data_IF_708475299657
#
_entry.id   IF_708475299657
#
_cell.length_a   1.000
_cell.length_b   1.000
_cell.length_c   1.000
_cell.angle_alpha   90.00
_cell.angle_beta   90.00
_cell.angle_gamma   90.00
#
_symmetry.space_group_name_H-M   'P 1'
#
loop_
_entity.id
_entity.type
_entity.pdbx_description
1 polymer ?
#
# COMPACT_ATOMS: atom_id res chain seq x y z
N UNK A 1 14.07 -1.63 15.09
CA UNK A 1 13.83 -3.76 14.65
C UNK A 1 12.60 -3.83 14.31
N UNK A 2 13.34 -4.42 13.22
CA UNK A 2 12.05 -4.81 12.49
C UNK A 2 11.86 -6.51 12.94
N UNK A 3 10.74 -6.71 13.44
CA UNK A 3 10.32 -8.25 13.82
C UNK A 3 9.81 -8.86 12.70
N UNK A 4 10.51 -10.49 12.48
CA UNK A 4 9.94 -10.87 10.84
C UNK A 4 8.80 -11.91 11.58
N UNK A 5 7.70 -11.89 10.93
CA UNK A 5 6.79 -13.02 11.34
C UNK A 5 6.84 -14.06 12.11
N UNK A 6 8.65 -14.67 11.59
CA UNK A 6 8.82 -16.34 12.17
C UNK A 6 9.24 -15.76 13.54
N UNK A 7 10.31 -14.30 13.64
CA UNK A 7 10.30 -14.36 15.32
C UNK A 7 9.03 -13.89 15.92
N UNK A 8 8.02 -13.54 15.68
CA UNK A 8 6.92 -13.18 16.23
C UNK A 8 5.62 -14.40 16.37
N UNK A 9 5.89 -15.34 15.39
CA UNK A 9 5.23 -15.96 16.10
C UNK A 9 6.10 -16.93 17.23
N UNK A 10 7.37 -17.48 17.07
CA UNK A 10 8.26 -18.00 17.94
C UNK A 10 7.82 -16.75 19.65
N UNK A 11 7.95 -15.74 19.62
CA UNK A 11 7.33 -15.26 20.59
C UNK A 11 5.98 -14.95 20.94
N UNK A 12 4.92 -15.33 20.09
CA UNK A 12 3.84 -15.74 20.34
C UNK A 12 3.45 -16.58 21.47
N UNK A 13 4.28 -17.56 20.84
CA UNK A 13 4.16 -19.33 21.96
C UNK A 13 5.05 -19.24 22.95
N UNK A 14 5.73 -17.52 22.93
CA UNK A 14 6.96 -17.74 24.37
C UNK A 14 7.87 -18.48 23.93
N UNK A 15 8.57 -18.72 23.10
CA UNK A 15 9.41 -19.87 22.58
C UNK A 15 10.83 -18.72 22.05
N UNK A 16 12.04 -19.22 22.27
CA UNK A 16 13.31 -18.70 21.67
C UNK A 16 13.47 -18.80 20.31
N UNK A 17 13.53 -17.69 19.19
CA UNK A 17 13.53 -17.76 18.17
C UNK A 17 14.87 -19.30 17.46
N UNK A 18 14.45 -20.04 16.66
CA UNK A 18 15.68 -20.79 16.37
C UNK A 18 14.21 -20.96 14.67
N UNK A 19 15.06 -21.75 13.84
CA UNK A 19 14.39 -22.13 12.75
C UNK A 19 13.85 -23.14 12.75
N UNK A 20 14.31 -23.99 13.23
CA UNK A 20 13.08 -25.48 14.11
C UNK A 20 11.80 -25.07 14.75
N UNK A 21 12.57 -23.95 15.75
CA UNK A 21 10.91 -23.45 16.42
C UNK A 21 9.65 -22.93 15.57
N UNK A 22 10.49 -21.58 14.69
CA UNK A 22 9.62 -20.92 13.68
C UNK A 22 9.22 -21.96 13.21
N UNK A 23 9.85 -22.97 11.95
CA UNK A 23 8.55 -23.87 11.19
C UNK A 23 8.09 -24.55 11.93
N UNK A 24 8.05 -25.37 13.08
CA UNK A 24 6.86 -26.22 13.85
C UNK A 24 5.93 -25.23 14.07
N UNK A 25 5.95 -24.33 14.42
CA UNK A 25 5.41 -22.93 15.27
C UNK A 25 4.48 -22.66 14.03
N UNK A 26 5.04 -22.19 12.50
CA UNK A 26 4.26 -21.60 11.67
C UNK A 26 3.23 -23.00 11.20
N UNK A 27 3.47 -24.01 11.08
CA UNK A 27 2.88 -25.13 10.89
C UNK A 27 1.53 -25.12 11.55
N UNK A 28 1.68 -24.95 12.90
CA UNK A 28 0.69 -24.82 13.84
C UNK A 28 -0.64 -23.66 13.68
N UNK A 29 0.22 -22.53 13.44
CA UNK A 29 -0.79 -21.62 12.91
C UNK A 29 -1.91 -21.56 11.89
N UNK A 30 -0.95 -22.52 10.58
CA UNK A 30 -1.60 -22.81 9.30
C UNK A 30 -2.57 -23.90 9.69
N UNK A 31 -2.60 -24.22 10.66
CA UNK A 31 -3.36 -25.42 10.99
C UNK A 31 -5.07 -24.61 11.72
N UNK A 32 -4.76 -23.85 12.34
CA UNK A 32 -5.72 -22.74 12.32
C UNK A 32 -6.25 -22.23 11.27
N UNK A 33 -6.15 -22.54 10.18
CA UNK A 33 -7.04 -22.36 8.62
C UNK A 33 -6.52 -20.74 8.97
N UNK A 34 -7.52 -19.99 9.26
CA UNK A 34 -8.28 -18.29 8.89
C UNK A 34 -7.61 -17.37 10.30
N UNK A 35 -6.95 -17.84 10.86
CA UNK A 35 -6.06 -17.12 12.18
C UNK A 35 -4.12 -16.89 11.52
N UNK A 36 -4.02 -15.73 12.09
CA UNK A 36 -2.77 -15.31 11.77
C UNK A 36 -2.14 -14.21 12.69
N UNK A 37 -0.79 -14.32 12.63
CA UNK A 37 0.37 -13.78 13.70
C UNK A 37 0.31 -12.06 13.12
N UNK A 38 -0.50 -10.94 13.86
CA UNK A 38 -0.23 -9.83 13.53
C UNK A 38 0.00 -8.71 14.73
N UNK A 39 -0.05 -7.11 15.01
CA UNK A 39 -0.10 -6.50 15.94
C UNK A 39 -0.26 -5.66 15.85
N UNK A 40 -0.97 -5.04 16.57
CA UNK A 40 -1.08 -3.27 16.70
C UNK A 40 -0.50 -2.05 16.93
N UNK A 41 -0.36 -1.46 17.80
CA UNK A 41 0.62 -0.55 17.99
C UNK A 41 2.22 -1.17 18.66
N UNK A 42 2.50 -2.02 19.29
CA UNK A 42 3.76 -2.56 19.40
C UNK A 42 4.28 -3.46 18.86
N UNK A 43 5.19 -4.09 17.85
CA UNK A 43 5.41 -5.28 16.97
C UNK A 43 6.00 -6.09 18.28
N UNK A 44 6.48 -5.97 19.43
CA UNK A 44 6.77 -6.66 20.21
C UNK A 44 5.57 -7.11 20.86
N UNK A 45 4.51 -7.77 20.70
CA UNK A 45 3.29 -8.04 21.20
C UNK A 45 2.37 -8.42 20.31
N UNK A 46 2.83 -9.55 19.80
CA UNK A 46 1.89 -10.37 18.58
C UNK A 46 0.70 -11.00 19.29
N UNK A 47 -0.45 -10.88 18.39
CA UNK A 47 -1.83 -10.77 18.87
C UNK A 47 -1.82 -12.32 17.38
N UNK A 48 -2.93 -13.22 17.98
CA UNK A 48 -3.45 -13.67 16.86
C UNK A 48 -4.84 -13.79 16.28
N UNK A 49 -5.14 -13.04 14.95
CA UNK A 49 -6.41 -12.14 14.55
C UNK A 49 -7.04 -12.95 13.61
N UNK A 50 -8.43 -13.36 13.05
CA UNK A 50 -8.82 -14.00 12.39
C UNK A 50 -8.19 -12.73 10.73
N UNK A 51 -8.10 -13.71 9.30
CA UNK A 51 -7.85 -12.98 8.22
C UNK A 51 -8.78 -12.59 7.79
N UNK A 52 -9.59 -12.33 8.28
CA UNK A 52 -10.84 -11.30 7.50
C UNK A 52 -10.86 -10.42 8.50
N UNK A 53 -10.26 -10.22 9.48
CA UNK A 53 -10.19 -8.74 10.41
C UNK A 53 -8.78 -8.17 10.04
N UNK A 54 -7.54 -8.87 9.81
CA UNK A 54 -6.93 -8.28 9.46
C UNK A 54 -7.09 -7.76 7.90
N UNK A 55 -7.68 -8.21 7.04
CA UNK A 55 -7.97 -7.78 5.62
C UNK A 55 -9.08 -6.26 5.85
N UNK A 56 -9.86 -6.32 6.85
CA UNK A 56 -11.09 -5.30 6.66
C UNK A 56 -10.36 -3.97 7.59
N UNK A 57 -9.40 -4.46 8.49
CA UNK A 57 -9.06 -3.23 9.06
C UNK A 57 -6.99 -3.44 9.38
N UNK A 58 -6.55 -3.01 8.13
CA UNK A 58 -5.18 -2.89 7.87
C UNK A 58 -4.27 -1.92 8.89
N UNK A 59 -5.15 -0.92 9.27
CA UNK A 59 -4.62 -0.08 10.20
C UNK A 59 -4.46 -0.21 11.52
N UNK A 60 -5.49 -0.89 12.18
CA UNK A 60 -5.21 -1.42 13.34
C UNK A 60 -4.85 -2.67 13.61
N UNK A 61 -4.62 -3.88 12.35
CA UNK A 61 -3.85 -5.04 12.59
C UNK A 61 -2.62 -4.83 11.55
N UNK A 62 -2.07 -5.01 12.27
CA UNK A 62 -0.44 -4.54 10.98
C UNK A 62 0.34 -6.21 10.86
N UNK A 63 0.75 -6.58 9.75
CA UNK A 63 0.95 -7.82 9.73
C UNK A 63 3.22 -7.47 9.55
N UNK A 64 3.13 -8.65 9.96
CA UNK A 64 5.08 -8.75 10.41
C UNK A 64 5.72 -9.31 8.59
N UNK A 65 6.75 -8.95 8.29
CA UNK A 65 7.23 -9.06 7.41
C UNK A 65 7.97 -10.21 7.34
N UNK A 66 7.72 -11.71 6.54
CA UNK A 66 8.15 -12.73 6.06
C UNK A 66 9.50 -12.66 5.74
N UNK A 67 10.40 -13.41 5.82
CA UNK A 67 11.76 -13.45 5.31
C UNK A 67 11.73 -14.39 3.88
N UNK A 68 10.47 -15.16 4.14
CA UNK A 68 10.02 -15.46 2.24
C UNK A 68 9.99 -14.12 1.20
N UNK A 69 9.56 -12.85 1.97
CA UNK A 69 9.25 -11.61 1.17
C UNK A 69 10.23 -11.18 0.93
N UNK A 70 11.75 -11.66 0.93
CA UNK A 70 12.88 -11.36 0.37
C UNK A 70 13.21 -12.28 -0.60
N UNK A 71 12.12 -13.29 -0.84
CA UNK A 71 12.95 -14.75 -1.82
C UNK A 71 11.75 -14.05 -2.86
N UNK A 72 10.63 -14.40 -2.35
CA UNK A 72 9.10 -14.05 -3.40
C UNK A 72 9.41 -12.28 -4.49
N UNK A 73 10.52 -11.71 -3.95
CA UNK A 73 10.88 -10.66 -4.70
C UNK A 73 11.09 -10.58 -5.79
N UNK A 74 12.00 -11.65 -6.42
CA UNK A 74 12.98 -12.31 -7.48
C UNK A 74 11.88 -13.02 -8.01
N UNK A 75 10.99 -13.67 -7.72
CA UNK A 75 10.24 -14.61 -9.09
C UNK A 75 9.29 -14.08 -9.08
N UNK A 76 8.75 -12.72 -8.16
CA UNK A 76 7.11 -11.88 -8.75
C UNK A 76 7.82 -11.26 -10.18
N UNK A 77 8.91 -10.91 -10.71
CA UNK A 77 9.65 -9.99 -11.67
C UNK A 77 9.11 -10.29 -12.71
N UNK A 78 7.80 -11.05 -13.29
CA UNK A 78 7.95 -10.96 -14.20
C UNK A 78 5.86 -10.92 -14.00
N UNK A 79 5.46 -10.79 -13.67
CA UNK A 79 3.75 -10.62 -13.63
C UNK A 79 4.30 -8.63 -13.03
N UNK A 80 4.34 -7.62 -13.68
CA UNK A 80 3.75 -6.14 -13.33
C UNK A 80 2.27 -6.30 -13.14
N UNK A 81 1.73 -6.49 -11.70
CA UNK A 81 0.87 -6.07 -11.23
C UNK A 81 0.43 -4.94 -11.72
N UNK A 82 -0.79 -5.33 -12.16
CA UNK A 82 -1.27 -3.77 -12.99
C UNK A 82 -3.05 -3.60 -12.88
N UNK A 83 -2.93 -2.41 -12.18
CA UNK A 83 -4.70 -2.12 -11.76
C UNK A 83 -5.53 -2.36 -13.00
N UNK A 84 -6.59 -3.17 -12.87
CA UNK A 84 -7.15 -3.80 -13.59
C UNK A 84 -8.64 -3.00 -14.20
N UNK A 85 -8.88 -2.35 -12.58
CA UNK A 85 -10.11 -1.64 -12.61
C UNK A 85 -10.77 -0.09 -12.45
N UNK A 86 -11.24 0.26 -12.39
CA UNK A 86 -11.54 2.17 -12.17
C UNK A 86 -11.48 1.78 -10.80
N UNK A 87 -12.00 1.17 -9.68
CA UNK A 87 -12.13 1.09 -8.48
C UNK A 87 -10.50 0.91 -7.72
N UNK A 88 -10.00 0.06 -8.44
CA UNK A 88 -8.58 -0.39 -8.09
C UNK A 88 -7.56 0.94 -8.29
N UNK A 89 -7.63 1.67 -9.29
CA UNK A 89 -6.95 3.25 -9.85
C UNK A 89 -7.44 3.60 -8.45
N UNK A 90 -8.81 4.16 -8.08
CA UNK A 90 -9.34 4.99 -7.06
C UNK A 90 -8.66 4.80 -6.01
N UNK A 91 -8.62 3.74 -5.17
CA UNK A 91 -7.99 3.23 -4.33
C UNK A 91 -6.27 3.08 -3.98
N UNK A 92 -5.84 3.03 -5.11
CA UNK A 92 -4.44 3.42 -5.18
C UNK A 92 -3.89 4.98 -5.51
N UNK A 93 -5.17 5.20 -5.84
CA UNK A 93 -4.90 7.19 -6.13
C UNK A 93 -5.05 7.71 -4.17
N UNK A 94 -6.00 7.43 -4.09
CA UNK A 94 -6.43 7.81 -2.66
C UNK A 94 -5.68 7.59 -1.45
N UNK A 95 -4.47 6.28 -1.42
CA UNK A 95 -3.56 5.77 -0.66
C UNK A 95 -2.36 6.35 -1.01
N UNK A 96 -2.09 6.35 -2.05
CA UNK A 96 -1.12 7.26 -2.70
C UNK A 96 -0.66 9.05 -2.58
N UNK A 97 -2.27 9.38 -2.26
CA UNK A 97 -2.07 11.12 -2.28
C UNK A 97 -3.36 11.25 -1.41
N UNK A 98 -2.87 11.65 -0.16
CA UNK A 98 -3.71 11.39 1.01
C UNK A 98 -3.92 12.90 1.04
N UNK A 99 -5.13 13.69 1.44
CA UNK A 99 -5.55 14.96 1.33
C UNK A 99 -5.10 15.16 3.25
N UNK A 100 -5.06 14.68 3.76
CA UNK A 100 -4.69 14.54 5.64
C UNK A 100 -3.62 14.02 5.78
N UNK A 101 -3.26 14.46 6.95
CA UNK A 101 -1.54 13.95 7.53
C UNK A 101 -1.78 12.42 8.02
N UNK A 102 -1.15 11.54 7.03
CA UNK A 102 -1.55 10.06 7.63
C UNK A 102 -0.62 9.97 9.11
N UNK A 103 0.19 10.63 9.91
CA UNK A 103 0.91 10.42 10.79
C UNK A 103 2.06 9.28 10.72
N UNK A 104 2.52 8.85 9.03
CA UNK A 104 3.53 8.18 9.40
C UNK A 104 4.20 9.03 8.04
N UNK A 105 5.59 9.10 8.70
CA UNK A 105 6.35 10.04 8.11
C UNK A 105 7.75 9.26 7.38
N UNK A 106 7.52 7.93 7.88
CA UNK A 106 8.28 7.02 7.00
C UNK A 106 8.10 6.63 6.14
N UNK A 107 6.80 6.78 5.73
CA UNK A 107 5.99 6.12 4.65
C UNK A 107 5.47 7.23 3.82
N UNK A 108 5.36 8.24 4.38
CA UNK A 108 4.64 9.65 3.63
C UNK A 108 5.55 10.83 3.84
N UNK A 109 5.45 11.92 2.71
CA UNK A 109 6.15 13.01 2.76
C UNK A 109 5.36 14.11 2.18
N UNK A 110 5.11 15.23 2.25
CA UNK A 110 4.43 16.53 2.48
C UNK A 110 5.25 16.98 1.49
N UNK A 111 4.03 17.49 0.38
CA UNK A 111 4.87 17.23 -1.15
C UNK A 111 3.90 18.41 -1.96
N UNK A 112 4.47 19.03 -3.09
CA UNK A 112 3.66 20.02 -3.88
C UNK A 112 3.47 19.06 -4.89
N UNK A 113 2.31 18.18 -5.83
CA UNK A 113 1.92 17.79 -6.78
C UNK A 113 1.45 18.55 -7.60
N UNK A 114 1.87 18.62 -9.16
CA UNK A 114 0.98 18.47 -10.47
C UNK A 114 0.20 17.46 -10.67
N UNK A 115 -0.71 17.64 -11.41
CA UNK A 115 -1.76 16.28 -12.15
C UNK A 115 -1.05 16.06 -13.01
N UNK A 116 -0.02 16.00 -13.60
CA UNK A 116 0.65 15.79 -14.57
C UNK A 116 1.49 14.26 -13.89
N UNK A 117 2.14 14.70 -12.50
CA UNK A 117 2.73 14.05 -12.02
C UNK A 117 2.30 12.71 -11.20
N UNK A 118 0.87 12.97 -10.88
CA UNK A 118 0.07 11.97 -10.94
C UNK A 118 -0.45 11.19 -11.95
N UNK A 119 -0.53 11.68 -12.49
CA UNK A 119 -1.35 10.49 -14.31
C UNK A 119 0.35 9.85 -14.34
N UNK A 120 1.29 10.26 -14.55
CA UNK A 120 2.41 10.07 -15.17
C UNK A 120 2.57 8.41 -14.11
N UNK A 121 2.32 8.97 -12.80
CA UNK A 121 2.50 7.68 -11.51
C UNK A 121 1.67 6.53 -11.83
N UNK A 122 0.23 6.75 -12.66
CA UNK A 122 -0.70 6.06 -12.80
C UNK A 122 -0.77 5.26 -14.12
N UNK A 123 -0.33 5.91 -14.98
CA UNK A 123 -0.55 5.60 -16.40
C UNK A 123 0.15 4.32 -16.94
N UNK A 124 1.33 4.24 -16.41
CA UNK A 124 2.18 2.70 -17.13
C UNK A 124 1.88 1.48 -16.03
N UNK A 125 0.77 1.74 -14.95
CA UNK A 125 0.46 0.73 -14.18
C UNK A 125 -0.98 0.11 -14.29
N UNK A 126 -1.70 1.08 -15.20
CA UNK A 126 -3.09 0.75 -15.49
C UNK A 126 -3.44 0.26 -16.89
N UNK A 127 -3.61 -0.63 -17.70
CA UNK A 127 -4.57 -0.45 -18.46
C UNK A 127 -5.98 -0.22 -18.86
N UNK A 128 -6.32 -0.17 -18.25
CA UNK A 128 -8.15 0.73 -18.29
C UNK A 128 -7.68 2.09 -18.20
N UNK A 129 -7.26 2.56 -18.11
CA UNK A 129 -6.52 4.19 -18.41
C UNK A 129 -5.67 4.38 -19.58
N UNK A 130 -4.83 3.59 -19.71
CA UNK A 130 -3.63 3.88 -21.07
C UNK A 130 -4.27 4.48 -22.09
N UNK A 131 -5.50 4.67 -22.77
CA UNK A 131 -5.76 5.28 -23.79
C UNK A 131 -6.32 6.87 -23.62
N UNK A 132 -5.88 7.45 -22.15
CA UNK A 132 -6.35 8.56 -21.56
C UNK A 132 -5.34 9.49 -21.94
N UNK A 133 -5.12 10.83 -22.12
CA UNK A 133 -4.68 12.12 -22.25
C UNK A 133 -4.57 12.61 -20.65
N UNK A 134 -3.76 13.36 -20.37
CA UNK A 134 -3.84 13.75 -19.01
C UNK A 134 -5.03 14.72 -18.98
N UNK A 135 -5.44 15.62 -19.57
CA UNK A 135 -6.83 16.16 -19.46
C UNK A 135 -7.59 15.57 -19.30
N UNK A 136 -7.92 14.27 -19.82
CA UNK A 136 -9.23 13.37 -19.94
C UNK A 136 -9.20 12.54 -18.37
N UNK A 137 -7.49 12.27 -18.21
CA UNK A 137 -7.33 11.81 -16.68
C UNK A 137 -7.93 12.86 -15.57
N UNK A 138 -7.51 14.18 -15.73
CA UNK A 138 -7.91 14.77 -14.82
C UNK A 138 -9.32 15.12 -14.86
N UNK A 139 -10.45 15.07 -15.43
CA UNK A 139 -11.66 15.48 -15.90
C UNK A 139 -12.06 13.84 -15.11
N UNK A 140 -11.75 13.07 -15.50
CA UNK A 140 -12.29 11.53 -14.94
C UNK A 140 -12.40 10.91 -13.20
N UNK A 141 -11.19 12.51 -12.53
CA UNK A 141 -10.38 12.03 -11.21
C UNK A 141 -11.78 12.97 -10.46
N UNK A 142 -12.06 13.95 -11.19
CA UNK A 142 -13.17 15.03 -10.98
C UNK A 142 -14.54 14.00 -10.67
N UNK A 143 -14.60 13.65 -11.63
CA UNK A 143 -15.97 12.86 -11.98
C UNK A 143 -16.13 12.12 -10.89
N UNK A 144 -14.98 10.79 -10.65
CA UNK A 144 -14.91 10.22 -10.04
C UNK A 144 -14.98 10.72 -8.48
N UNK A 145 -14.96 11.41 -7.89
CA UNK A 145 -14.66 12.47 -6.41
C UNK A 145 -13.45 11.52 -6.15
N UNK A 146 -12.38 11.86 -6.79
CA UNK A 146 -10.60 11.19 -6.34
C UNK A 146 -10.59 12.66 -4.61
N UNK A 147 -9.81 11.21 -3.67
CA UNK A 147 -10.08 12.45 -2.80
C UNK A 147 -9.01 13.77 -2.85
N UNK A 148 -7.73 13.61 -3.51
CA UNK A 148 -6.84 14.83 -3.30
C UNK A 148 -7.40 15.86 -4.78
N UNK A 149 -8.71 15.57 -5.94
CA UNK A 149 -9.41 16.37 -6.39
C UNK A 149 -10.45 17.40 -5.43
N UNK A 150 -10.88 17.54 -3.85
CA UNK A 150 -10.88 18.09 -3.04
C UNK A 150 -9.98 19.14 -2.60
N UNK A 151 -8.67 19.05 -2.86
CA UNK A 151 -7.67 19.99 -2.51
C UNK A 151 -7.72 21.19 -3.18
N UNK A 152 -7.86 22.73 -2.59
CA UNK A 152 -7.15 23.52 -3.50
C UNK A 152 -5.93 23.72 -4.19
N UNK A 153 -5.74 24.18 -5.19
CA UNK A 153 -4.38 24.23 -6.06
C UNK A 153 -4.02 25.48 -5.94
N UNK A 154 -2.69 25.33 -5.82
CA UNK A 154 -2.09 27.12 -5.58
C UNK A 154 -0.83 27.37 -7.62
N UNK A 155 -1.90 28.05 -7.87
CA UNK A 155 -0.60 28.01 -9.19
C UNK A 155 0.82 28.65 -9.26
N UNK A 156 1.75 28.15 -9.96
CA UNK A 156 3.00 28.99 -9.95
C UNK A 156 3.56 29.27 -11.25
N UNK A 157 3.84 30.26 -11.30
CA UNK A 157 4.59 30.61 -12.57
C UNK A 157 5.92 29.95 -13.31
N UNK A 158 6.00 29.27 -14.50
CA UNK A 158 7.24 28.59 -14.73
C UNK A 158 7.16 28.60 -16.07
N UNK A 159 8.29 29.19 -16.55
CA UNK A 159 8.64 29.19 -17.87
C UNK A 159 8.01 29.55 -19.05
N UNK A 160 6.92 30.86 -18.66
CA UNK A 160 5.61 31.14 -19.55
C UNK A 160 3.97 30.26 -19.43
N UNK A 161 4.05 29.11 -18.47
CA UNK A 161 3.39 28.31 -18.33
C UNK A 161 2.49 28.29 -16.97
N UNK A 162 1.22 28.55 -16.42
CA UNK A 162 0.63 28.58 -15.12
C UNK A 162 0.70 26.98 -14.81
N UNK A 163 1.28 26.43 -14.10
CA UNK A 163 1.39 25.15 -13.62
C UNK A 163 0.54 25.15 -12.20
N UNK A 164 -0.63 24.25 -11.86
CA UNK A 164 -1.16 24.15 -10.88
C UNK A 164 -0.98 23.29 -9.71
N UNK A 165 -0.94 22.96 -8.41
CA UNK A 165 0.03 22.32 -7.44
C UNK A 165 -0.74 22.03 -6.50
N UNK A 166 -0.79 20.93 -5.62
CA UNK A 166 -1.83 20.78 -4.83
C UNK A 166 -0.59 20.08 -3.52
N UNK A 167 -0.52 20.63 -2.36
CA UNK A 167 -0.38 19.97 -1.40
C UNK A 167 -0.56 19.00 -1.07
N UNK A 168 0.17 17.74 -1.03
CA UNK A 168 -0.58 16.35 -0.73
C UNK A 168 0.70 15.68 0.06
N UNK A 169 -0.07 14.94 0.78
CA UNK A 169 0.75 13.61 1.62
C UNK A 169 1.17 12.67 0.85
N UNK A 170 2.45 12.57 -0.03
CA UNK A 170 2.45 11.59 -0.99
C UNK A 170 3.39 10.16 -0.24
N UNK A 171 2.49 8.93 -0.65
CA UNK A 171 3.70 7.88 -0.11
C UNK A 171 5.34 7.59 -1.29
N UNK A 172 6.44 7.34 -0.72
CA UNK A 172 6.89 7.23 -1.01
C UNK A 172 7.22 5.59 -2.06
N UNK A 173 7.64 5.94 -3.56
CA UNK A 173 7.72 5.38 -4.57
C UNK A 173 8.24 3.54 -3.84
N UNK A 174 9.12 3.58 -3.00
CA UNK A 174 9.29 2.45 -2.57
C UNK A 174 8.15 1.31 -2.17
N UNK A 175 7.24 1.69 -1.15
CA UNK A 175 6.06 1.69 -0.96
C UNK A 175 4.86 1.38 -1.61
N UNK A 176 4.53 1.93 -3.41
CA UNK A 176 3.57 1.81 -4.03
C UNK A 176 3.01 0.46 -5.01
N UNK A 177 4.29 -0.26 -5.12
CA UNK A 177 4.22 -1.46 -5.48
C UNK A 177 3.79 -2.30 -4.40
N UNK A 178 3.89 -2.97 -3.26
CA UNK A 178 3.07 -3.29 -2.27
C UNK A 178 1.58 -2.74 -2.02
N UNK A 179 1.59 -1.37 -2.11
CA UNK A 179 0.15 -1.28 -2.29
C UNK A 179 -0.66 -2.00 -3.36
N UNK A 180 -0.22 -2.00 -4.37
CA UNK A 180 -0.46 -2.33 -5.84
C UNK A 180 -0.84 -3.53 -5.63
N UNK A 181 -0.01 -4.46 -4.85
CA UNK A 181 -0.09 -5.93 -5.14
C UNK A 181 -1.48 -5.85 -3.55
N UNK A 182 -1.38 -5.12 -2.64
CA UNK A 182 -2.50 -5.44 -1.35
C UNK A 182 -3.98 -4.98 -2.19
N UNK A 183 -4.13 -4.11 -3.52
CA UNK A 183 -5.12 -3.90 -3.82
C UNK A 183 -5.68 -4.82 -4.78
N UNK A 184 -4.80 -5.28 -5.71
CA UNK A 184 -5.13 -6.64 -6.66
C UNK A 184 -5.46 -7.52 -5.72
N UNK A 185 -4.87 -8.18 -4.73
CA UNK A 185 -5.22 -9.27 -3.85
C UNK A 185 -6.60 -9.17 -3.23
N UNK A 186 -6.49 -7.91 -2.63
CA UNK A 186 -8.28 -7.36 -1.76
C UNK A 186 -9.21 -7.32 -2.36
N UNK A 187 -8.94 -6.91 -4.05
CA UNK A 187 -10.59 -7.06 -4.89
C UNK A 187 -9.63 -7.76 -5.98
N UNK A 188 -10.05 -8.84 -6.33
CA UNK A 188 -10.10 -9.15 -7.23
C UNK A 188 -11.45 -9.10 -8.40
N UNK A 189 -10.76 -9.60 -9.58
CA UNK A 189 -11.16 -9.29 -11.07
C UNK A 189 -13.33 -9.09 -10.74
#
# INVERSE_FOLDING_TARGET
MNITRDQAICRFFCEDYSKENAARLSKKIEEFGSFDVCYENDPKQPVLVHLSVIRNDPTTFKRYLTEYSAVDLKEAAEAKSELISERQVIMFLNEVYKTTDPQNEAVYCLQEVENKEVYESVISKTECMSKKSEIAFATWCSKRKVSFMGVPFTRKRSRGSNKRYRKLYVMKNEFREGIIKSITTSIPR
#
